data_IF_958081005686
#
_entry.id   IF_958081005686
#
_cell.length_a   1.000
_cell.length_b   1.000
_cell.length_c   1.000
_cell.angle_alpha   90.00
_cell.angle_beta   90.00
_cell.angle_gamma   90.00
#
_symmetry.space_group_name_H-M   'P 1'
#
loop_
_entity.id
_entity.type
_entity.pdbx_description
1 polymer ?
#
# COMPACT_ATOMS: atom_id res chain seq x y z
N UNK A 1 18.25 -0.98 -32.37
CA UNK A 1 17.51 -2.57 -31.85
C UNK A 1 18.00 -1.90 -30.81
N UNK A 2 16.55 -1.95 -29.96
CA UNK A 2 16.63 -2.33 -28.66
C UNK A 2 16.22 -4.04 -27.76
N UNK A 3 17.35 -4.25 -28.76
CA UNK A 3 17.29 -5.68 -28.38
C UNK A 3 18.47 -5.98 -26.94
N UNK A 4 17.43 -5.82 -25.51
CA UNK A 4 17.87 -6.72 -24.79
C UNK A 4 19.34 -6.57 -24.06
N UNK A 5 19.56 -5.02 -23.16
CA UNK A 5 19.81 -5.59 -21.94
C UNK A 5 19.08 -6.13 -21.19
N UNK A 6 19.74 -7.70 -20.84
CA UNK A 6 18.62 -8.18 -20.12
C UNK A 6 18.63 -8.19 -18.24
N UNK A 7 18.37 -6.78 -18.16
CA UNK A 7 18.19 -6.63 -16.98
C UNK A 7 17.70 -7.56 -16.01
N UNK A 8 17.03 -8.32 -16.13
CA UNK A 8 15.93 -9.06 -15.65
C UNK A 8 16.37 -10.79 -15.73
N UNK A 9 16.11 -11.54 -15.38
CA UNK A 9 15.93 -13.00 -14.94
C UNK A 9 15.47 -13.32 -15.83
N UNK A 10 15.36 -14.80 -16.44
CA UNK A 10 14.33 -15.76 -17.35
C UNK A 10 13.54 -15.87 -15.62
N UNK A 11 13.60 -16.48 -15.03
CA UNK A 11 12.99 -16.17 -13.78
C UNK A 11 11.57 -15.44 -13.71
N UNK A 12 12.52 -13.92 -14.03
CA UNK A 12 11.41 -12.75 -13.18
C UNK A 12 10.75 -12.40 -14.43
N UNK A 13 11.25 -12.94 -15.70
CA UNK A 13 10.32 -12.50 -17.09
C UNK A 13 8.86 -13.72 -16.79
N UNK A 14 9.42 -15.03 -16.53
CA UNK A 14 7.88 -15.50 -16.61
C UNK A 14 7.23 -15.48 -15.20
N UNK A 15 8.05 -14.80 -14.30
CA UNK A 15 6.80 -13.96 -13.32
C UNK A 15 6.25 -13.19 -13.52
N UNK A 16 6.58 -12.55 -14.34
CA UNK A 16 5.90 -11.14 -14.94
C UNK A 16 5.15 -11.37 -15.68
N UNK A 17 4.77 -11.93 -16.89
CA UNK A 17 4.47 -12.14 -17.90
C UNK A 17 3.04 -12.97 -17.27
N UNK A 18 1.82 -12.25 -18.53
CA UNK A 18 0.66 -11.99 -17.94
C UNK A 18 -0.09 -13.13 -18.49
N UNK A 19 -0.82 -14.21 -18.06
CA UNK A 19 -1.91 -15.10 -19.08
C UNK A 19 -2.91 -14.24 -19.06
N UNK A 20 -3.61 -14.31 -20.29
CA UNK A 20 -4.96 -13.58 -20.50
C UNK A 20 -6.31 -13.95 -19.53
N UNK A 21 -5.93 -15.79 -19.57
CA UNK A 21 -7.47 -16.32 -18.22
C UNK A 21 -6.95 -15.98 -17.13
N UNK A 22 -5.66 -14.83 -16.12
CA UNK A 22 -5.60 -14.85 -14.94
C UNK A 22 -5.61 -13.32 -14.22
N UNK A 23 -6.42 -13.23 -16.03
CA UNK A 23 -6.30 -11.39 -15.50
C UNK A 23 -7.73 -10.68 -15.73
N UNK A 24 -8.15 -9.54 -14.92
CA UNK A 24 -9.40 -8.89 -15.25
C UNK A 24 -8.84 -6.99 -15.33
N UNK A 25 -9.66 -6.80 -15.80
CA UNK A 25 -9.42 -5.18 -15.85
C UNK A 25 -10.52 -4.33 -14.73
N UNK A 26 -9.73 -3.59 -14.55
CA UNK A 26 -10.09 -3.06 -13.18
C UNK A 26 -11.89 -2.35 -13.30
N UNK A 27 -12.54 -2.42 -12.37
CA UNK A 27 -14.43 -2.47 -12.27
C UNK A 27 -14.31 -1.19 -11.59
N UNK A 28 -15.02 0.05 -12.13
CA UNK A 28 -15.82 1.14 -11.52
C UNK A 28 -17.01 0.51 -10.83
N UNK A 29 -17.11 0.61 -9.42
CA UNK A 29 -18.49 1.04 -8.90
C UNK A 29 -18.63 1.95 -7.63
N UNK A 30 -19.76 1.82 -7.34
CA UNK A 30 -19.54 2.94 -6.06
C UNK A 30 -20.56 2.30 -4.81
N UNK A 31 -19.80 2.73 -4.03
CA UNK A 31 -20.71 2.21 -2.48
C UNK A 31 -21.37 3.50 -1.93
N UNK A 32 -22.01 3.09 -1.02
CA UNK A 32 -23.26 4.64 -0.18
C UNK A 32 -22.23 4.77 1.09
N UNK A 33 -22.47 6.07 0.89
CA UNK A 33 -22.02 6.59 2.34
C UNK A 33 -22.88 6.88 3.50
N UNK A 34 -23.30 5.63 4.21
CA UNK A 34 -24.53 5.88 4.31
C UNK A 34 -24.70 7.16 5.73
N UNK A 35 -23.38 7.52 6.39
CA UNK A 35 -23.90 8.48 7.23
C UNK A 35 -23.40 9.51 6.58
N UNK A 36 -23.66 10.15 5.45
CA UNK A 36 -23.98 11.48 4.71
C UNK A 36 -25.13 11.59 4.31
N UNK A 37 -25.54 12.78 4.95
CA UNK A 37 -26.98 13.27 3.62
C UNK A 37 -27.30 13.27 2.31
N UNK A 38 -28.69 12.95 1.82
CA UNK A 38 -28.30 12.46 0.39
C UNK A 38 -27.40 11.38 -0.68
N UNK A 39 -27.18 10.80 0.48
CA UNK A 39 -26.50 9.32 0.15
C UNK A 39 -25.73 9.49 -1.11
N UNK A 40 -24.35 10.25 -0.69
CA UNK A 40 -23.22 10.32 -1.43
C UNK A 40 -22.27 9.24 -1.68
N UNK A 41 -22.17 8.75 -3.22
CA UNK A 41 -21.38 7.53 -3.63
C UNK A 41 -20.08 7.90 -3.52
N UNK A 42 -19.20 6.97 -2.97
CA UNK A 42 -17.62 6.72 -2.88
C UNK A 42 -17.41 5.66 -3.82
N UNK A 43 -17.04 6.50 -5.08
CA UNK A 43 -16.58 5.80 -6.35
C UNK A 43 -15.18 4.90 -5.96
N UNK A 44 -15.60 3.53 -6.43
CA UNK A 44 -14.21 2.52 -6.14
C UNK A 44 -13.59 2.50 -7.56
N UNK A 45 -12.32 1.90 -7.75
CA UNK A 45 -11.71 0.87 -8.73
C UNK A 45 -11.46 0.03 -8.37
N UNK A 46 -11.80 -0.99 -8.39
CA UNK A 46 -11.18 -2.83 -8.13
C UNK A 46 -10.48 -3.21 -8.95
N UNK A 47 -9.11 -3.17 -8.40
CA UNK A 47 -7.98 -3.65 -9.39
C UNK A 47 -7.86 -5.28 -8.84
N UNK A 48 -8.70 -6.13 -8.18
CA UNK A 48 -8.55 -7.30 -8.40
C UNK A 48 -8.21 -8.38 -9.35
N UNK A 49 -6.95 -9.21 -9.56
CA UNK A 49 -6.62 -9.22 -10.49
C UNK A 49 -6.09 -8.88 -11.69
N UNK A 50 -5.71 -7.66 -11.65
CA UNK A 50 -5.00 -6.25 -12.19
C UNK A 50 -3.59 -6.98 -12.93
N UNK A 51 -3.73 -6.71 -14.29
CA UNK A 51 -2.58 -6.91 -14.62
C UNK A 51 -1.40 -6.51 -14.27
N UNK A 52 -1.22 -5.16 -13.48
CA UNK A 52 -0.26 -4.91 -12.67
C UNK A 52 -0.29 -5.70 -11.89
N UNK A 53 -0.46 -6.71 -11.06
CA UNK A 53 -0.03 -7.06 -9.85
C UNK A 53 1.19 -7.84 -9.84
N UNK A 54 1.25 -8.62 -10.80
CA UNK A 54 2.69 -8.74 -10.92
C UNK A 54 4.20 -7.74 -10.87
N UNK A 55 3.65 -6.75 -11.41
CA UNK A 55 4.65 -5.65 -11.67
C UNK A 55 5.15 -4.97 -10.16
N UNK A 56 3.98 -4.87 -9.89
CA UNK A 56 3.45 -4.58 -8.34
C UNK A 56 4.11 -5.54 -7.13
N UNK A 57 4.42 -6.04 -7.43
CA UNK A 57 4.99 -7.34 -6.13
C UNK A 57 6.39 -7.31 -6.28
N UNK A 58 6.76 -7.36 -7.90
CA UNK A 58 8.49 -7.76 -8.26
C UNK A 58 9.07 -5.70 -7.71
N UNK A 59 8.03 -4.91 -8.06
CA UNK A 59 8.65 -4.12 -7.36
C UNK A 59 8.96 -3.68 -5.90
N UNK A 60 7.48 -4.39 -5.02
CA UNK A 60 7.79 -4.53 -3.99
C UNK A 60 8.86 -5.32 -3.31
N UNK A 61 9.27 -6.60 -4.10
CA UNK A 61 9.99 -7.45 -3.56
C UNK A 61 11.26 -7.11 -3.63
N UNK A 62 12.03 -5.95 -5.08
CA UNK A 62 13.08 -5.09 -4.92
C UNK A 62 13.00 -3.97 -3.95
N UNK A 63 12.28 -3.12 -3.73
CA UNK A 63 12.34 -2.38 -2.91
C UNK A 63 12.47 -2.56 -1.12
N UNK A 64 11.80 -3.75 -0.91
CA UNK A 64 11.56 -4.19 0.39
C UNK A 64 12.86 -4.40 1.03
N UNK A 65 14.53 -4.27 0.71
CA UNK A 65 15.62 -4.70 1.26
C UNK A 65 15.59 -2.90 1.73
N UNK A 66 15.51 -2.21 1.29
CA UNK A 66 15.52 -0.32 1.64
C UNK A 66 14.46 -0.06 2.61
N UNK A 67 13.18 -0.25 2.27
CA UNK A 67 12.24 -0.32 3.66
C UNK A 67 12.67 -0.95 4.90
N UNK A 68 12.86 -2.15 5.22
CA UNK A 68 13.44 -2.80 5.84
C UNK A 68 14.57 -2.22 6.85
N UNK A 69 15.77 -2.00 6.05
CA UNK A 69 16.93 -0.87 6.21
C UNK A 69 16.52 0.31 6.87
N UNK A 70 15.66 1.14 6.12
CA UNK A 70 15.49 2.54 6.45
C UNK A 70 14.34 2.80 7.40
N UNK A 71 13.07 2.01 6.81
CA UNK A 71 11.92 2.70 7.38
C UNK A 71 11.04 1.88 8.39
N UNK A 72 12.02 0.34 8.77
CA UNK A 72 11.26 -0.73 9.19
C UNK A 72 10.76 -0.65 10.86
N UNK A 73 11.43 0.25 11.60
CA UNK A 73 11.62 0.52 13.00
C UNK A 73 10.38 1.88 13.21
N UNK A 74 10.10 2.85 11.91
CA UNK A 74 9.56 3.87 12.07
C UNK A 74 8.14 3.72 11.56
N UNK A 75 7.84 2.87 10.99
CA UNK A 75 6.41 2.49 10.34
C UNK A 75 5.79 1.41 10.95
N UNK A 76 4.46 1.91 11.00
CA UNK A 76 3.57 0.86 11.65
C UNK A 76 2.98 0.20 10.76
N UNK A 77 2.71 -1.12 10.88
CA UNK A 77 2.23 -2.02 9.61
C UNK A 77 0.59 -2.53 10.02
N UNK A 78 0.36 -2.20 11.39
CA UNK A 78 -0.31 -2.92 11.85
C UNK A 78 -1.18 -2.01 13.40
N UNK A 79 -2.53 -1.73 13.08
CA UNK A 79 -3.37 -0.93 13.91
C UNK A 79 -3.13 -1.82 15.29
N UNK A 80 -2.95 -2.97 15.47
CA UNK A 80 -2.78 -3.30 16.83
C UNK A 80 -1.91 -3.11 17.51
N UNK A 81 -0.41 -2.77 16.46
CA UNK A 81 0.88 -2.93 17.04
C UNK A 81 1.23 -1.17 17.45
N UNK A 82 0.74 -0.70 16.69
CA UNK A 82 0.23 0.82 17.39
C UNK A 82 -0.20 0.95 18.10
N UNK A 83 -1.40 0.69 18.64
CA UNK A 83 -1.93 0.87 20.09
C UNK A 83 -1.30 0.24 21.06
N UNK A 84 -0.86 -1.06 20.62
CA UNK A 84 0.20 -2.04 21.77
C UNK A 84 1.38 -1.02 21.63
N UNK A 85 2.38 0.05 21.01
CA UNK A 85 3.13 0.61 21.02
C UNK A 85 2.57 2.50 21.87
N UNK A 86 1.63 2.42 21.68
CA UNK A 86 0.83 3.97 22.42
C UNK A 86 0.80 3.64 23.92
N UNK A 87 0.41 2.40 24.12
CA UNK A 87 0.29 2.16 25.47
C UNK A 87 1.21 2.09 26.28
N UNK A 88 2.22 1.78 26.09
CA UNK A 88 3.49 1.67 26.06
C UNK A 88 4.07 2.57 26.84
N UNK A 89 4.27 3.46 25.44
CA UNK A 89 4.66 5.14 25.63
C UNK A 89 4.13 5.98 26.36
N UNK A 90 2.40 5.56 27.00
CA UNK A 90 1.61 6.64 27.47
C UNK A 90 1.80 6.20 29.16
N UNK A 91 2.42 5.37 29.79
CA UNK A 91 3.23 5.12 30.92
C UNK A 91 3.91 5.59 31.33
N UNK A 92 4.95 6.54 30.42
CA UNK A 92 6.30 7.46 30.67
C UNK A 92 5.66 8.76 30.05
N UNK A 93 4.68 8.81 29.36
CA UNK A 93 5.28 10.20 28.59
C UNK A 93 3.65 10.95 28.32
N UNK A 94 2.41 10.29 28.73
CA UNK A 94 1.40 11.09 28.38
C UNK A 94 1.03 12.03 29.61
N UNK A 95 0.80 12.78 29.19
CA UNK A 95 0.35 14.16 29.84
C UNK A 95 -0.98 15.19 29.44
N UNK A 96 -1.61 16.08 30.36
CA UNK A 96 -2.75 16.86 30.02
C UNK A 96 -2.52 17.62 28.78
N UNK A 97 -1.24 18.04 28.10
CA UNK A 97 -1.31 18.75 27.72
C UNK A 97 -0.45 17.82 25.55
N UNK A 98 -0.47 16.43 25.81
CA UNK A 98 -0.33 15.92 24.83
C UNK A 98 -1.59 15.92 23.94
N UNK A 99 -0.75 16.28 22.53
CA UNK A 99 -1.73 16.49 21.31
C UNK A 99 -1.46 15.39 20.60
N UNK A 100 -2.23 14.63 19.77
CA UNK A 100 -2.32 13.94 18.71
C UNK A 100 -2.44 14.32 17.52
N UNK A 101 -1.41 14.69 16.89
CA UNK A 101 -1.71 15.32 15.61
C UNK A 101 -1.46 14.45 14.14
N UNK A 102 -1.92 14.60 12.95
CA UNK A 102 -1.79 14.42 12.36
C UNK A 102 -0.81 15.18 11.07
N UNK A 103 0.06 14.70 10.56
CA UNK A 103 0.89 15.31 9.41
C UNK A 103 0.34 14.53 8.03
N UNK A 104 0.17 15.00 7.08
CA UNK A 104 0.01 14.57 5.94
C UNK A 104 0.63 15.16 4.90
N UNK A 105 1.55 14.41 3.70
CA UNK A 105 2.78 14.60 2.91
C UNK A 105 2.17 15.01 1.53
N UNK A 106 1.51 16.18 1.21
CA UNK A 106 1.42 16.73 0.04
C UNK A 106 2.25 17.28 -0.90
N UNK A 107 2.50 16.90 -2.37
CA UNK A 107 3.35 17.21 -2.76
C UNK A 107 4.21 18.73 -2.94
N UNK A 108 5.67 18.91 -2.50
CA UNK A 108 6.16 20.01 -2.88
C UNK A 108 5.89 20.64 -4.02
#
# INVERSE_FOLDING_TARGET
DLRLAKWITQKQYEQLSIKPNEVELAHLYYLPKAHKPGTPLRPIISGLKHPTIKISKFLDDLLRPLFDQMASNSTVTSGFDLVKQLQQWSRNNFRQDTLFCTIDVTDL
#
